data_IF_769702187995
#
_entry.id   IF_769702187995
#
_cell.length_a   1.000
_cell.length_b   1.000
_cell.length_c   1.000
_cell.angle_alpha   90.00
_cell.angle_beta   90.00
_cell.angle_gamma   90.00
#
_symmetry.space_group_name_H-M   'P 1'
#
loop_
_entity.id
_entity.type
_entity.pdbx_description
1 polymer ?
#
# COMPACT_ATOMS: atom_id res chain seq x y z
N UNK A 1 10.29 34.84 18.34
CA UNK A 1 9.66 34.59 16.59
C UNK A 1 9.94 33.12 16.69
N UNK A 2 8.78 32.77 15.64
CA UNK A 2 8.95 31.49 15.00
C UNK A 2 8.29 31.52 13.52
N UNK A 3 9.20 30.73 12.81
CA UNK A 3 9.17 30.72 11.15
C UNK A 3 7.99 29.34 11.19
N UNK A 4 7.01 29.10 9.89
CA UNK A 4 6.35 27.77 10.00
C UNK A 4 6.79 27.50 8.30
N UNK A 5 6.62 26.34 7.98
CA UNK A 5 6.63 25.56 6.81
C UNK A 5 5.54 24.07 6.95
N UNK A 6 5.00 23.91 5.97
CA UNK A 6 4.09 22.52 5.43
C UNK A 6 4.53 22.11 4.46
N UNK A 7 4.52 20.84 4.87
CA UNK A 7 4.66 19.34 4.19
C UNK A 7 3.87 18.61 4.16
N UNK A 8 3.00 17.75 2.79
CA UNK A 8 2.15 17.11 2.70
C UNK A 8 2.72 15.59 2.77
N UNK A 9 2.88 15.13 3.25
CA UNK A 9 3.32 13.93 2.95
C UNK A 9 2.80 12.58 1.73
N UNK A 10 3.81 11.75 1.33
CA UNK A 10 3.48 10.92 -0.13
C UNK A 10 3.06 9.65 0.85
N UNK A 11 2.42 8.78 0.09
CA UNK A 11 2.86 7.20 -0.19
C UNK A 11 4.04 7.25 0.13
N UNK A 12 4.98 7.18 -0.77
CA UNK A 12 6.29 6.83 -0.16
C UNK A 12 6.61 7.02 0.88
N UNK A 13 6.14 8.44 1.27
CA UNK A 13 6.87 8.56 3.43
C UNK A 13 6.23 7.36 3.90
N UNK A 14 4.95 7.04 3.84
CA UNK A 14 4.19 6.44 4.78
C UNK A 14 4.60 4.98 4.65
N UNK A 15 5.41 4.69 3.67
CA UNK A 15 5.78 3.25 3.11
C UNK A 15 7.24 3.36 3.50
N UNK A 16 7.71 4.38 3.96
CA UNK A 16 9.37 4.81 4.16
C UNK A 16 8.90 4.69 5.95
N UNK A 17 8.36 4.75 6.41
CA UNK A 17 7.77 4.85 7.85
C UNK A 17 8.19 6.06 8.87
N UNK A 18 9.24 7.11 8.22
CA UNK A 18 9.78 8.32 8.88
C UNK A 18 10.13 9.24 7.78
N UNK A 19 9.68 10.75 8.23
CA UNK A 19 9.89 11.42 7.27
C UNK A 19 11.03 12.28 8.89
N UNK A 20 12.39 12.69 8.00
CA UNK A 20 13.29 13.41 9.23
C UNK A 20 13.06 15.15 8.37
N UNK A 21 13.37 16.00 8.75
CA UNK A 21 13.26 17.09 8.61
C UNK A 21 15.08 17.81 9.78
N UNK A 22 15.95 18.36 9.18
CA UNK A 22 16.67 19.37 9.28
C UNK A 22 17.09 20.79 9.01
N UNK A 23 17.16 21.67 9.93
CA UNK A 23 17.54 22.96 9.64
C UNK A 23 18.42 23.71 10.10
N UNK A 24 19.28 24.89 9.66
CA UNK A 24 20.02 25.38 10.37
C UNK A 24 19.13 27.21 10.06
N UNK A 25 19.93 27.94 11.12
CA UNK A 25 19.70 29.56 10.87
C UNK A 25 20.95 30.61 10.74
N UNK A 26 20.66 31.28 9.79
CA UNK A 26 21.76 32.30 9.58
C UNK A 26 20.96 33.66 9.52
N UNK A 27 21.95 34.68 9.72
CA UNK A 27 21.34 36.18 9.83
C UNK A 27 22.27 36.56 9.51
N UNK A 28 22.22 38.55 9.10
CA UNK A 28 23.87 39.28 8.87
C UNK A 28 22.97 40.63 9.53
N UNK A 29 24.87 40.65 10.49
CA UNK A 29 24.61 41.64 11.29
C UNK A 29 25.22 42.83 11.01
N UNK A 30 24.47 43.73 11.45
CA UNK A 30 24.94 45.67 11.21
C UNK A 30 26.67 45.78 10.93
N UNK A 31 27.22 44.91 11.83
CA UNK A 31 28.87 44.61 11.91
C UNK A 31 29.28 44.08 12.57
N UNK A 32 30.56 42.87 11.98
CA UNK A 32 30.94 42.16 12.00
C UNK A 32 30.27 40.44 11.41
N UNK A 33 30.75 39.49 11.57
CA UNK A 33 30.03 38.15 10.90
C UNK A 33 29.79 37.03 11.90
N UNK A 34 28.65 36.33 10.93
CA UNK A 34 28.04 35.84 12.22
C UNK A 34 27.78 34.20 11.26
N UNK A 35 28.49 33.46 12.39
CA UNK A 35 28.61 31.84 11.74
C UNK A 35 26.72 31.23 11.93
N UNK A 36 26.54 29.80 11.05
CA UNK A 36 25.37 29.80 11.26
C UNK A 36 24.89 28.74 12.32
N UNK A 37 23.73 28.67 12.30
CA UNK A 37 23.38 28.24 14.15
C UNK A 37 23.77 26.51 13.69
N UNK A 38 23.61 26.06 15.04
CA UNK A 38 23.80 24.46 15.44
C UNK A 38 22.76 23.62 14.00
N UNK A 39 22.65 22.88 13.57
CA UNK A 39 21.85 22.14 13.18
C UNK A 39 20.38 21.63 13.91
N UNK A 40 19.30 21.64 13.88
CA UNK A 40 18.35 20.47 14.69
C UNK A 40 17.32 19.87 13.67
N UNK A 41 16.66 18.86 14.19
CA UNK A 41 16.13 17.96 13.77
C UNK A 41 15.14 17.68 14.12
N UNK A 42 14.07 17.30 12.99
CA UNK A 42 12.44 16.52 13.98
C UNK A 42 11.96 15.70 12.96
N UNK A 43 11.38 14.50 13.27
CA UNK A 43 11.45 13.08 13.35
C UNK A 43 9.88 13.03 13.25
N UNK A 44 9.19 13.02 11.60
CA UNK A 44 7.62 12.41 12.19
C UNK A 44 7.46 10.80 11.72
N UNK A 45 7.15 10.08 12.64
CA UNK A 45 6.54 8.50 12.42
C UNK A 45 5.43 8.00 11.75
N UNK A 46 5.12 7.12 10.54
CA UNK A 46 4.48 6.86 10.07
C UNK A 46 3.96 5.15 10.49
N UNK A 47 3.47 4.80 11.35
CA UNK A 47 3.20 3.73 12.01
C UNK A 47 2.42 2.73 10.32
N UNK A 48 3.44 1.87 10.58
CA UNK A 48 2.91 0.64 9.08
C UNK A 48 1.31 0.20 9.40
N UNK A 49 0.40 0.13 8.90
CA UNK A 49 -0.63 -1.18 9.34
C UNK A 49 -1.44 -1.67 7.96
N UNK A 50 -0.30 -2.70 7.69
CA UNK A 50 -0.44 -3.51 6.23
C UNK A 50 -2.56 -3.86 6.70
N UNK A 51 -2.91 -4.50 5.39
CA UNK A 51 -4.33 -5.32 5.66
C UNK A 51 -4.49 -5.68 4.14
N UNK A 52 -5.10 -6.81 3.77
CA UNK A 52 -5.52 -7.01 2.51
C UNK A 52 -6.66 -7.80 2.41
N UNK A 53 -8.20 -7.55 1.84
CA UNK A 53 -9.12 -8.25 1.94
C UNK A 53 -9.21 -9.28 0.40
N UNK A 54 -9.75 -9.99 0.88
CA UNK A 54 -10.37 -11.31 -0.22
C UNK A 54 -11.82 -11.12 -0.76
N UNK A 55 -12.80 -10.88 -1.66
CA UNK A 55 -13.87 -11.29 -1.92
C UNK A 55 -13.48 -12.26 -3.23
N UNK A 56 -14.26 -13.42 -2.74
CA UNK A 56 -14.48 -14.41 -3.60
C UNK A 56 -15.83 -14.90 -4.18
N UNK A 57 -16.21 -14.81 -5.85
CA UNK A 57 -17.37 -14.92 -6.15
C UNK A 57 -17.37 -15.89 -7.50
N UNK A 58 -18.53 -16.38 -7.65
CA UNK A 58 -19.00 -17.18 -9.54
C UNK A 58 -19.83 -16.39 -9.58
N UNK A 59 -19.74 -16.59 -11.24
CA UNK A 59 -20.29 -16.20 -12.61
C UNK A 59 -22.09 -16.39 -12.75
N UNK A 60 -22.06 -17.56 -12.12
CA UNK A 60 -23.15 -18.18 -11.68
C UNK A 60 -23.54 -18.50 -10.19
N UNK A 61 -24.72 -18.44 -10.14
CA UNK A 61 -25.25 -19.07 -8.49
C UNK A 61 -25.88 -20.48 -8.50
N UNK A 62 -26.21 -21.06 -9.84
CA UNK A 62 -26.66 -22.37 -10.33
C UNK A 62 -25.89 -22.96 -11.20
N UNK A 63 -26.15 -24.59 -11.11
CA UNK A 63 -25.68 -24.97 -12.43
C UNK A 63 -26.76 -26.13 -13.14
N UNK A 64 -26.81 -25.23 -14.41
CA UNK A 64 -28.48 -25.91 -15.00
C UNK A 64 -28.17 -27.07 -15.73
N UNK A 65 -27.01 -27.01 -16.28
CA UNK A 65 -26.47 -28.30 -17.50
C UNK A 65 -25.39 -28.56 -17.09
N UNK A 66 -24.81 -30.30 -17.64
CA UNK A 66 -23.55 -30.46 -17.72
C UNK A 66 -22.65 -29.77 -18.90
N UNK A 67 -21.61 -29.27 -18.16
CA UNK A 67 -20.59 -28.69 -19.41
C UNK A 67 -20.46 -27.23 -19.30
N UNK A 68 -21.60 -26.56 -18.48
CA UNK A 68 -21.29 -24.92 -18.45
C UNK A 68 -20.11 -25.10 -17.56
N UNK A 69 -19.84 -23.57 -17.80
CA UNK A 69 -18.57 -23.60 -17.57
C UNK A 69 -18.73 -22.13 -15.98
N UNK A 70 -18.05 -22.45 -15.04
CA UNK A 70 -18.43 -21.53 -14.11
C UNK A 70 -17.39 -20.66 -13.73
N UNK A 71 -16.66 -19.76 -13.88
CA UNK A 71 -15.67 -18.79 -13.94
C UNK A 71 -16.01 -18.06 -12.41
N UNK A 72 -14.62 -17.85 -11.91
CA UNK A 72 -14.38 -17.80 -10.39
C UNK A 72 -13.42 -16.22 -10.65
N UNK A 73 -14.28 -15.16 -9.43
CA UNK A 73 -13.17 -14.05 -9.26
C UNK A 73 -13.01 -13.54 -8.22
N UNK A 74 -11.60 -13.32 -7.73
CA UNK A 74 -10.89 -13.17 -7.06
C UNK A 74 -10.36 -11.48 -6.29
N UNK A 75 -11.06 -10.82 -6.15
CA UNK A 75 -10.78 -9.20 -5.88
C UNK A 75 -10.56 -9.23 -4.30
N UNK A 76 -9.11 -9.17 -4.68
CA UNK A 76 -8.09 -8.45 -3.94
C UNK A 76 -8.28 -6.99 -3.49
N UNK A 77 -8.28 -6.62 -2.28
CA UNK A 77 -7.83 -5.01 -2.03
C UNK A 77 -7.42 -4.97 -0.85
N UNK A 78 -6.10 -3.92 -0.83
CA UNK A 78 -5.36 -3.18 -0.02
C UNK A 78 -6.31 -2.72 1.26
N UNK A 79 -6.39 -3.02 2.20
CA UNK A 79 -7.11 -2.25 2.84
C UNK A 79 -6.23 -1.84 4.30
N UNK A 80 -5.04 -1.57 3.81
CA UNK A 80 -4.15 -1.04 5.17
C UNK A 80 -3.36 0.41 4.54
N UNK A 81 -2.48 0.78 4.78
CA UNK A 81 -1.88 2.38 4.88
C UNK A 81 -0.94 2.03 3.96
N UNK A 82 -0.21 0.83 3.94
CA UNK A 82 1.19 0.45 3.26
C UNK A 82 0.75 0.47 1.73
N UNK A 83 2.08 0.03 0.79
CA UNK A 83 1.79 -0.16 -0.13
C UNK A 83 2.11 -1.95 -0.37
N UNK A 84 1.31 -2.43 -0.93
CA UNK A 84 1.60 -4.03 -0.60
C UNK A 84 2.20 -4.57 -1.95
N UNK A 85 2.98 -5.53 -2.00
CA UNK A 85 3.90 -6.36 -3.34
C UNK A 85 3.56 -7.20 -3.47
N UNK A 86 3.83 -7.83 -5.22
CA UNK A 86 3.26 -9.37 -5.03
C UNK A 86 2.36 -10.08 -4.42
N UNK A 87 1.10 -9.08 -4.67
CA UNK A 87 0.10 -9.75 -3.65
C UNK A 87 -0.66 -11.21 -4.80
N UNK A 88 -1.02 -11.79 -4.26
CA UNK A 88 -1.54 -13.25 -4.86
C UNK A 88 -2.71 -14.10 -4.07
N UNK A 89 -3.66 -14.36 -4.64
CA UNK A 89 -4.70 -15.24 -4.22
C UNK A 89 -4.43 -16.59 -4.44
N UNK A 90 -4.71 -17.52 -3.32
CA UNK A 90 -3.90 -19.10 -3.59
C UNK A 90 -5.54 -19.78 -3.63
N UNK A 91 -6.26 -20.20 -4.28
CA UNK A 91 -7.26 -21.05 -4.34
C UNK A 91 -7.11 -22.79 -3.30
N UNK A 92 -7.55 -22.98 -2.63
CA UNK A 92 -7.11 -23.98 -1.91
C UNK A 92 -8.49 -25.43 -2.80
N UNK A 93 -7.23 -26.31 -4.03
CA UNK A 93 -7.80 -27.59 -4.48
C UNK A 93 -7.86 -28.43 -3.62
N UNK A 94 -7.60 -28.53 -1.93
CA UNK A 94 -8.51 -29.59 -1.75
C UNK A 94 -9.91 -29.35 -0.69
N UNK A 95 -9.95 -28.13 -1.11
CA UNK A 95 -11.45 -27.85 -0.51
C UNK A 95 -12.71 -27.41 -1.63
N UNK A 96 -11.93 -27.71 -2.89
CA UNK A 96 -12.93 -27.76 -4.12
C UNK A 96 -13.72 -29.32 -4.05
N UNK A 97 -14.82 -28.94 -3.94
CA UNK A 97 -16.05 -30.26 -4.29
C UNK A 97 -16.08 -30.81 -5.45
N UNK A 98 -15.97 -29.74 -6.37
CA UNK A 98 -16.40 -29.94 -8.20
C UNK A 98 -15.52 -31.31 -8.43
N UNK A 99 -16.12 -31.72 -9.73
CA UNK A 99 -15.20 -32.87 -10.32
C UNK A 99 -14.52 -32.87 -10.82
N UNK A 100 -13.31 -32.65 -10.89
CA UNK A 100 -12.05 -32.45 -12.12
C UNK A 100 -11.19 -31.37 -11.17
N UNK A 101 -10.23 -30.85 -12.12
CA UNK A 101 -9.18 -30.10 -11.70
C UNK A 101 -9.62 -28.37 -11.73
N UNK A 102 -9.49 -27.46 -10.95
CA UNK A 102 -9.95 -26.31 -10.97
C UNK A 102 -8.37 -25.22 -11.71
N UNK A 103 -8.78 -24.43 -12.65
CA UNK A 103 -7.59 -24.41 -13.16
C UNK A 103 -6.91 -23.28 -12.46
N UNK A 104 -5.75 -22.91 -12.58
CA UNK A 104 -4.88 -21.92 -10.80
C UNK A 104 -5.75 -20.53 -11.55
N UNK A 105 -5.33 -19.98 -10.27
CA UNK A 105 -5.86 -18.30 -9.85
C UNK A 105 -4.68 -17.60 -11.03
N UNK A 106 -4.87 -17.00 -11.97
CA UNK A 106 -4.15 -16.13 -12.10
C UNK A 106 -4.36 -14.71 -11.81
N UNK A 107 -3.82 -13.51 -10.83
CA UNK A 107 -3.68 -12.08 -11.40
C UNK A 107 -2.98 -10.78 -12.30
N UNK A 108 -3.38 -10.25 -12.20
CA UNK A 108 -3.23 -9.19 -12.92
C UNK A 108 -1.73 -8.73 -12.97
N UNK A 109 -0.93 -8.46 -13.61
CA UNK A 109 0.60 -7.21 -13.33
C UNK A 109 0.17 -5.91 -12.28
N UNK A 110 -1.03 -5.44 -12.20
CA UNK A 110 -1.40 -4.78 -11.41
C UNK A 110 -0.82 -5.23 -9.80
N UNK A 111 -1.31 -6.04 -9.45
CA UNK A 111 -1.18 -7.02 -8.29
C UNK A 111 0.18 -7.25 -7.97
N UNK A 112 1.41 -7.00 -8.58
CA UNK A 112 2.66 -6.69 -7.92
C UNK A 112 3.12 -5.70 -7.41
N UNK A 113 2.37 -4.58 -7.14
CA UNK A 113 2.28 -3.19 -5.86
C UNK A 113 0.99 -2.76 -6.22
N UNK A 114 0.08 -3.26 -4.91
CA UNK A 114 -1.32 -2.78 -4.86
C UNK A 114 -0.98 -1.35 -3.56
N UNK A 115 -1.66 -0.16 -4.32
CA UNK A 115 -1.30 0.73 -3.42
C UNK A 115 -2.53 0.73 -2.18
N UNK A 116 -2.15 1.88 -1.33
CA UNK A 116 -3.75 1.55 -0.33
C UNK A 116 -5.19 1.93 -0.77
N UNK A 117 -5.91 1.24 -0.76
CA UNK A 117 -7.25 1.46 -1.27
C UNK A 117 -7.32 1.24 -3.13
N UNK A 118 -6.60 0.32 -3.20
CA UNK A 118 -6.11 -0.09 -4.85
C UNK A 118 -6.93 -1.60 -5.07
N UNK A 119 -7.55 -1.83 -5.65
CA UNK A 119 -7.81 -3.20 -6.07
C UNK A 119 -7.43 -4.25 -7.47
#
# INVERSE_FOLDING_TARGET
>A
MTCFATYTATQADVDKGVITNVATATGTPTRGTLPPSNESAAKVTAPAAPALSLVKSASVSEVTRAGQQIEYSFELTNTGNVTLENVTAIDDEAQFTGFGDLSPVICPEAAASLAPAAS
#
